data_IF_180035335622
#
_entry.id   IF_180035335622
#
_cell.length_a   1.000
_cell.length_b   1.000
_cell.length_c   1.000
_cell.angle_alpha   90.00
_cell.angle_beta   90.00
_cell.angle_gamma   90.00
#
_symmetry.space_group_name_H-M   'P 1'
#
loop_
_entity.id
_entity.type
_entity.pdbx_description
1 polymer ?
#
# COMPACT_ATOMS: atom_id res chain seq x y z
N UNK A 1 -44.71 -18.97 -40.13
CA UNK A 1 -43.17 -19.41 -40.55
C UNK A 1 -42.74 -18.89 -39.73
N UNK A 2 -42.16 -17.83 -38.30
CA UNK A 2 -41.56 -17.09 -37.47
C UNK A 2 -41.25 -17.98 -36.33
N UNK A 3 -42.39 -18.20 -35.83
CA UNK A 3 -42.73 -19.41 -34.39
C UNK A 3 -41.58 -20.71 -34.57
N UNK A 4 -41.67 -21.12 -36.17
CA UNK A 4 -40.98 -22.33 -35.95
C UNK A 4 -39.61 -22.30 -35.80
N UNK A 5 -39.00 -21.40 -36.59
CA UNK A 5 -37.40 -20.71 -36.66
C UNK A 5 -37.14 -20.15 -35.22
N UNK A 6 -37.59 -19.77 -34.47
CA UNK A 6 -37.14 -19.63 -33.28
C UNK A 6 -36.88 -20.69 -32.34
N UNK A 7 -37.85 -21.45 -32.31
CA UNK A 7 -38.15 -23.21 -31.68
C UNK A 7 -36.61 -24.28 -32.17
N UNK A 8 -36.16 -24.03 -33.11
CA UNK A 8 -35.14 -24.16 -33.63
C UNK A 8 -33.90 -23.93 -33.36
N UNK A 9 -33.93 -22.70 -33.26
CA UNK A 9 -32.43 -22.05 -32.95
C UNK A 9 -32.12 -22.37 -31.16
N UNK A 10 -33.46 -22.24 -31.03
CA UNK A 10 -33.50 -22.46 -28.77
C UNK A 10 -32.92 -23.99 -28.68
N UNK A 11 -33.16 -24.72 -29.17
CA UNK A 11 -33.31 -26.43 -29.16
C UNK A 11 -31.37 -26.80 -29.87
N UNK A 12 -31.51 -26.09 -31.12
CA UNK A 12 -29.89 -26.16 -31.41
C UNK A 12 -28.60 -25.76 -30.16
N UNK A 13 -28.73 -24.65 -29.74
CA UNK A 13 -28.37 -24.14 -28.91
C UNK A 13 -28.15 -24.45 -28.03
N UNK A 14 -29.19 -25.47 -27.09
CA UNK A 14 -29.40 -26.04 -26.14
C UNK A 14 -28.18 -27.25 -26.09
N UNK A 15 -28.34 -27.74 -27.43
CA UNK A 15 -27.85 -29.13 -27.95
C UNK A 15 -26.33 -28.96 -28.01
N UNK A 16 -25.74 -27.84 -28.18
CA UNK A 16 -24.31 -27.38 -28.22
C UNK A 16 -23.79 -27.26 -27.16
N UNK A 17 -24.74 -26.61 -26.20
CA UNK A 17 -24.10 -26.32 -24.54
C UNK A 17 -23.98 -27.65 -24.02
N UNK A 18 -25.00 -28.19 -24.32
CA UNK A 18 -25.01 -29.87 -23.36
C UNK A 18 -23.61 -30.78 -23.90
N UNK A 19 -23.57 -30.57 -25.16
CA UNK A 19 -21.96 -31.20 -25.99
C UNK A 19 -20.87 -30.74 -25.63
N UNK A 20 -20.82 -29.42 -25.31
CA UNK A 20 -19.59 -28.93 -24.68
C UNK A 20 -19.57 -29.19 -23.42
N UNK A 21 -20.39 -29.35 -22.34
CA UNK A 21 -20.40 -30.41 -21.45
C UNK A 21 -19.95 -31.64 -21.20
N UNK A 22 -19.77 -32.27 -22.30
CA UNK A 22 -19.84 -33.60 -22.10
C UNK A 22 -18.60 -33.92 -22.76
N UNK A 23 -17.60 -33.07 -22.90
CA UNK A 23 -16.26 -32.90 -23.76
C UNK A 23 -14.87 -32.31 -23.07
N UNK A 24 -15.73 -31.54 -21.95
CA UNK A 24 -14.64 -31.25 -21.02
C UNK A 24 -14.05 -32.55 -20.64
N UNK A 25 -12.28 -33.01 -21.18
CA UNK A 25 -11.70 -34.27 -20.35
C UNK A 25 -11.72 -32.92 -18.51
N UNK A 26 -12.40 -33.47 -17.49
CA UNK A 26 -11.97 -33.38 -16.65
C UNK A 26 -10.95 -33.99 -15.92
N UNK A 27 -9.50 -33.45 -16.43
CA UNK A 27 -8.42 -33.04 -15.72
C UNK A 27 -8.16 -32.87 -14.17
N UNK A 28 -8.98 -33.55 -13.59
CA UNK A 28 -8.70 -34.15 -11.81
C UNK A 28 -7.57 -34.87 -12.03
N UNK A 29 -6.15 -33.28 -12.12
CA UNK A 29 -5.12 -33.99 -11.68
C UNK A 29 -4.52 -34.67 -10.53
N UNK A 30 -5.02 -35.92 -10.89
CA UNK A 30 -4.30 -37.03 -9.52
C UNK A 30 -3.01 -35.90 -8.89
N UNK A 31 -3.43 -36.26 -7.48
CA UNK A 31 -2.14 -36.65 -6.48
C UNK A 31 -1.76 -35.54 -5.88
N UNK A 32 -1.98 -33.88 -6.37
CA UNK A 32 -1.38 -32.75 -5.41
C UNK A 32 -2.00 -32.42 -4.21
N UNK A 33 -1.57 -33.12 -2.95
CA UNK A 33 -1.98 -32.00 -1.79
C UNK A 33 -2.45 -30.89 -1.87
N UNK A 34 -3.57 -30.31 -2.01
CA UNK A 34 -3.75 -28.82 -1.81
C UNK A 34 -2.94 -28.18 -1.50
N UNK A 35 -2.32 -26.94 -1.38
CA UNK A 35 -1.38 -25.84 -0.58
C UNK A 35 -1.97 -25.63 0.79
N UNK A 36 -1.08 -25.17 1.60
CA UNK A 36 -1.60 -24.99 2.81
C UNK A 36 -1.33 -23.05 2.91
N UNK A 37 -2.33 -22.51 2.72
CA UNK A 37 -1.92 -21.28 3.03
C UNK A 37 -2.10 -20.89 4.06
N UNK A 38 -2.40 -21.90 5.21
CA UNK A 38 -2.33 -21.28 6.78
C UNK A 38 -0.92 -20.96 7.23
N UNK A 39 -0.18 -22.13 6.30
CA UNK A 39 1.14 -21.92 6.98
C UNK A 39 1.88 -20.83 5.72
N UNK A 40 1.68 -21.20 4.55
CA UNK A 40 1.88 -19.87 3.56
C UNK A 40 1.78 -18.18 3.96
N UNK A 41 0.09 -18.01 4.92
CA UNK A 41 0.35 -16.78 5.63
C UNK A 41 1.24 -16.65 6.72
N UNK A 42 1.46 -17.66 7.80
CA UNK A 42 2.11 -17.37 8.91
C UNK A 42 3.59 -17.27 8.59
N UNK A 43 4.28 -17.89 7.20
CA UNK A 43 5.20 -17.26 6.85
C UNK A 43 5.46 -16.00 6.19
N UNK A 44 4.69 -15.47 5.73
CA UNK A 44 4.31 -14.19 4.96
C UNK A 44 4.32 -12.97 5.98
N UNK A 45 4.20 -13.43 7.35
CA UNK A 45 3.52 -12.71 8.41
C UNK A 45 5.28 -12.61 9.19
N UNK A 46 6.05 -13.78 9.15
CA UNK A 46 7.45 -13.82 9.07
C UNK A 46 8.32 -13.11 8.88
N UNK A 47 7.73 -13.24 7.52
CA UNK A 47 8.68 -12.29 6.27
C UNK A 47 8.66 -10.70 6.67
N UNK A 48 7.52 -10.27 7.14
CA UNK A 48 8.00 -8.79 7.92
C UNK A 48 8.94 -8.67 9.15
N UNK A 49 8.78 -9.32 10.02
CA UNK A 49 9.17 -9.62 11.04
C UNK A 49 10.83 -9.89 10.62
N UNK A 50 11.40 -10.22 9.36
CA UNK A 50 12.53 -10.73 9.03
C UNK A 50 12.95 -9.07 8.64
N UNK A 51 12.42 -8.05 7.90
CA UNK A 51 12.74 -7.32 7.22
C UNK A 51 12.43 -5.78 8.48
N UNK A 52 12.53 -5.96 9.79
CA UNK A 52 12.58 -5.14 10.55
C UNK A 52 13.82 -4.61 10.84
N UNK A 53 13.72 -3.13 10.25
CA UNK A 53 14.65 -2.24 11.00
C UNK A 53 14.64 -1.42 12.44
N UNK A 54 15.50 -1.00 13.36
CA UNK A 54 15.48 -0.51 14.66
C UNK A 54 15.77 -1.35 15.73
N UNK A 55 15.07 -0.92 17.10
CA UNK A 55 15.37 -1.66 17.99
C UNK A 55 14.42 -3.01 18.39
N UNK A 56 14.94 -4.53 17.73
CA UNK A 56 13.36 -5.44 17.70
C UNK A 56 13.00 -5.50 18.86
N UNK A 57 11.58 -5.81 19.41
CA UNK A 57 10.40 -6.05 20.12
C UNK A 57 10.79 -7.50 20.70
N UNK A 58 10.82 -7.52 22.19
CA UNK A 58 11.15 -8.68 22.66
C UNK A 58 9.95 -10.12 22.18
N UNK A 59 8.72 -9.66 21.64
CA UNK A 59 7.88 -10.40 21.21
C UNK A 59 8.47 -11.12 19.38
N UNK A 60 9.50 -10.56 19.25
CA UNK A 60 9.95 -11.08 17.91
C UNK A 60 10.47 -12.81 17.41
N UNK A 61 9.76 -12.96 16.49
CA UNK A 61 10.11 -14.43 16.53
C UNK A 61 11.30 -15.00 15.68
N UNK A 62 11.83 -14.12 14.74
CA UNK A 62 12.77 -14.50 13.87
C UNK A 62 13.98 -14.03 14.72
N UNK A 63 14.78 -15.33 15.70
CA UNK A 63 16.13 -14.93 16.89
C UNK A 63 16.89 -14.56 15.97
N UNK A 64 17.02 -14.92 14.55
CA UNK A 64 18.87 -14.79 13.81
C UNK A 64 18.94 -13.43 13.13
N UNK A 65 17.91 -12.12 13.23
CA UNK A 65 17.91 -10.48 13.61
C UNK A 65 18.24 -9.79 14.67
N UNK A 66 18.38 -9.09 15.23
CA UNK A 66 19.10 -7.97 16.08
C UNK A 66 18.91 -6.76 15.87
N UNK A 67 18.97 -5.79 16.69
CA UNK A 67 19.07 -3.86 16.84
C UNK A 67 19.83 -4.03 15.43
N UNK A 68 19.44 -2.68 15.10
CA UNK A 68 20.48 -2.06 13.76
C UNK A 68 19.72 -0.90 13.27
N UNK A 69 20.08 -0.16 12.83
CA UNK A 69 20.12 0.97 12.69
C UNK A 69 19.53 2.02 13.61
N UNK A 70 19.98 2.03 14.76
CA UNK A 70 19.82 2.79 15.86
C UNK A 70 19.98 4.18 15.94
N UNK A 71 20.68 4.70 14.72
CA UNK A 71 20.54 6.29 14.79
C UNK A 71 20.11 6.85 13.38
N UNK A 72 19.39 6.08 13.13
CA UNK A 72 18.55 6.53 11.83
C UNK A 72 17.96 8.18 11.86
N UNK A 73 18.10 9.01 11.08
CA UNK A 73 17.37 10.28 11.32
C UNK A 73 18.45 10.99 12.15
N UNK A 74 19.75 10.23 12.83
CA UNK A 74 20.59 11.28 13.27
C UNK A 74 22.20 11.76 12.66
N UNK A 75 22.01 11.81 11.38
CA UNK A 75 22.98 12.12 10.45
C UNK A 75 24.14 12.87 11.48
N UNK A 76 25.28 12.05 11.25
CA UNK A 76 26.69 12.56 11.43
C UNK A 76 26.83 14.06 10.74
N UNK A 77 26.68 14.65 11.65
CA UNK A 77 27.58 15.96 11.22
C UNK A 77 26.59 17.33 10.42
N UNK A 78 25.01 17.23 10.24
CA UNK A 78 24.40 18.20 10.04
C UNK A 78 23.47 18.66 11.00
N UNK A 79 23.83 19.34 11.92
CA UNK A 79 23.08 20.31 12.81
C UNK A 79 21.75 20.78 13.26
N UNK A 80 21.19 20.22 11.47
CA UNK A 80 19.83 21.27 11.99
C UNK A 80 18.45 19.98 11.95
N UNK A 81 18.49 18.75 11.64
CA UNK A 81 17.22 18.09 11.60
C UNK A 81 17.55 16.65 12.49
N UNK A 82 17.93 16.74 13.50
CA UNK A 82 18.07 15.38 13.88
C UNK A 82 15.94 15.08 14.42
N UNK A 83 16.28 14.49 13.72
CA UNK A 83 14.95 13.04 13.59
C UNK A 83 15.21 11.57 14.15
N UNK A 84 14.15 11.25 15.20
CA UNK A 84 13.97 9.64 15.10
C UNK A 84 13.14 9.15 14.25
N UNK A 85 14.24 8.53 13.22
CA UNK A 85 13.58 7.73 12.14
C UNK A 85 13.90 6.47 12.74
N UNK A 86 14.05 5.81 13.86
CA UNK A 86 14.51 4.33 14.14
C UNK A 86 13.53 3.32 13.81
N UNK A 87 13.06 2.73 12.94
CA UNK A 87 12.16 1.54 12.98
C UNK A 87 11.71 1.40 11.54
N UNK A 88 10.61 0.71 11.17
CA UNK A 88 10.11 0.85 9.97
C UNK A 88 10.60 -1.16 9.48
N UNK A 89 10.71 -1.10 7.84
CA UNK A 89 10.39 -2.09 7.13
C UNK A 89 11.98 -1.74 6.22
N UNK A 90 13.17 -2.21 6.34
CA UNK A 90 13.98 -2.57 4.79
C UNK A 90 13.54 -3.03 3.97
N UNK A 91 13.93 -2.82 2.94
CA UNK A 91 12.68 -2.93 1.39
C UNK A 91 12.54 -4.07 0.83
N UNK A 92 14.17 -4.54 0.53
CA UNK A 92 14.24 -6.01 0.23
C UNK A 92 15.12 -6.82 0.49
N UNK A 93 16.57 -7.10 0.05
CA UNK A 93 17.47 -7.76 0.30
C UNK A 93 18.67 -6.83 0.82
N UNK A 94 18.27 -5.10 0.89
CA UNK A 94 18.66 -4.25 0.99
C UNK A 94 18.53 -3.66 2.58
N UNK A 95 19.41 -3.17 2.71
CA UNK A 95 19.36 -2.10 4.18
C UNK A 95 18.87 -0.36 3.94
N UNK A 96 17.98 -0.80 2.82
CA UNK A 96 17.64 1.11 2.58
C UNK A 96 15.94 0.90 2.88
N UNK A 97 15.45 1.90 3.57
CA UNK A 97 14.11 2.35 3.72
C UNK A 97 13.45 3.19 2.87
N UNK A 98 12.98 2.82 1.81
CA UNK A 98 12.15 3.28 0.81
C UNK A 98 10.56 3.38 1.16
N UNK A 99 10.18 4.95 1.49
CA UNK A 99 8.83 5.05 2.11
C UNK A 99 8.12 5.08 0.91
N UNK A 100 8.31 4.72 -0.08
CA UNK A 100 6.66 4.83 -0.90
C UNK A 100 6.47 3.45 -1.09
N UNK A 101 7.55 2.29 -1.43
CA UNK A 101 7.07 1.20 -1.20
C UNK A 101 6.30 0.44 0.44
N UNK A 102 7.03 1.00 1.00
CA UNK A 102 6.73 1.00 2.58
C UNK A 102 5.45 1.13 3.10
N UNK A 103 5.43 2.35 2.16
CA UNK A 103 4.01 3.02 2.54
C UNK A 103 2.81 2.24 1.83
N UNK A 104 3.09 1.81 0.60
CA UNK A 104 2.20 1.01 -0.58
C UNK A 104 1.76 -0.48 0.29
N UNK A 105 2.87 -1.15 0.80
CA UNK A 105 2.79 -2.25 1.89
C UNK A 105 1.94 -2.24 3.03
N UNK A 106 2.04 -1.27 3.60
CA UNK A 106 1.27 -0.61 5.07
C UNK A 106 -0.26 -0.70 4.28
N UNK A 107 -0.73 0.09 3.22
CA UNK A 107 -1.99 -0.13 2.50
C UNK A 107 -2.68 -0.94 2.49
N UNK A 108 -1.70 -1.99 1.82
CA UNK A 108 -2.46 -3.52 1.66
C UNK A 108 -2.40 -4.45 2.78
N UNK A 109 -1.49 -4.34 3.69
CA UNK A 109 -1.52 -5.04 4.68
C UNK A 109 -2.61 -4.88 5.59
N UNK A 110 -3.02 -2.93 5.61
CA UNK A 110 -4.32 -3.02 6.15
C UNK A 110 -5.67 -2.93 5.46
N UNK A 111 -5.31 -3.10 3.89
CA UNK A 111 -6.58 -3.74 3.36
C UNK A 111 -7.02 -5.07 3.66
N UNK A 112 -5.93 -5.89 3.98
CA UNK A 112 -5.92 -7.39 4.02
C UNK A 112 -6.52 -7.63 5.22
N UNK A 113 -6.70 -6.91 6.58
CA UNK A 113 -6.90 -6.61 7.68
C UNK A 113 -8.19 -6.55 7.56
N UNK A 114 -9.12 -5.47 6.89
CA UNK A 114 -10.08 -4.52 6.88
C UNK A 114 -10.92 -5.66 6.04
N UNK A 115 -10.41 -6.46 5.02
CA UNK A 115 -11.01 -7.65 4.10
C UNK A 115 -11.77 -8.67 4.59
N UNK A 116 -10.27 -9.18 5.03
CA UNK A 116 -10.33 -11.16 6.20
C UNK A 116 -9.77 -10.86 7.22
N UNK A 117 -10.62 -10.18 8.28
CA UNK A 117 -10.10 -10.06 9.35
C UNK A 117 -10.91 -11.99 10.06
N UNK A 118 -11.71 -12.03 9.72
CA UNK A 118 -12.35 -13.35 10.29
C UNK A 118 -11.19 -14.79 9.43
N UNK A 119 -10.72 -14.51 8.11
CA UNK A 119 -9.98 -15.49 8.17
C UNK A 119 -8.83 -15.70 8.22
N UNK A 120 -7.95 -14.32 8.85
CA UNK A 120 -6.90 -14.20 9.06
C UNK A 120 -6.96 -15.06 10.29
N UNK A 121 -8.11 -15.13 11.37
CA UNK A 121 -7.94 -16.02 12.84
C UNK A 121 -7.00 -16.10 13.32
N UNK A 122 -5.89 -16.92 13.87
CA UNK A 122 -5.23 -16.79 14.78
C UNK A 122 -3.63 -15.91 14.67
N UNK A 123 -3.73 -15.40 13.36
CA UNK A 123 -2.68 -14.88 12.47
C UNK A 123 -2.48 -12.96 12.41
N UNK A 124 -4.10 -13.04 13.11
CA UNK A 124 -5.11 -11.07 13.19
C UNK A 124 -3.80 -10.98 13.96
N UNK A 125 -3.52 -11.12 15.02
CA UNK A 125 -2.57 -10.35 15.76
C UNK A 125 -1.46 -10.54 15.58
N UNK A 126 -0.76 -10.79 14.85
CA UNK A 126 0.78 -10.87 13.89
C UNK A 126 0.58 -9.68 13.05
N UNK A 127 -0.37 -9.90 11.90
CA UNK A 127 -0.73 -8.86 11.13
C UNK A 127 -0.89 -7.68 11.99
N UNK A 128 -1.75 -7.44 12.55
CA UNK A 128 -1.52 -6.16 13.88
C UNK A 128 -0.62 -5.73 13.79
N UNK A 129 0.50 -6.60 14.75
CA UNK A 129 2.24 -6.01 14.96
C UNK A 129 2.79 -5.94 13.46
N UNK A 130 3.07 -6.41 12.96
CA UNK A 130 3.41 -6.09 11.40
C UNK A 130 2.96 -5.11 10.82
N UNK A 131 1.88 -4.58 10.89
CA UNK A 131 0.88 -2.95 10.57
C UNK A 131 1.68 -2.02 11.53
N UNK A 132 1.50 -2.45 13.21
CA UNK A 132 1.78 -1.26 13.68
C UNK A 132 3.42 -1.16 13.35
N UNK A 133 4.34 -1.69 13.68
CA UNK A 133 5.28 -1.22 13.37
C UNK A 133 5.91 -0.50 11.81
N UNK A 134 5.01 -0.85 11.17
CA UNK A 134 5.50 -0.37 9.97
C UNK A 134 5.02 1.60 10.07
N UNK A 135 3.23 1.63 11.14
CA UNK A 135 2.73 2.75 10.87
C UNK A 135 3.17 3.67 12.12
N UNK A 136 4.02 3.23 13.12
CA UNK A 136 4.84 3.91 13.93
C UNK A 136 5.77 4.33 13.03
N UNK A 137 6.68 4.06 12.86
CA UNK A 137 6.95 4.71 11.84
C UNK A 137 6.82 5.96 10.62
N UNK A 138 5.70 5.44 10.11
CA UNK A 138 5.43 6.32 9.22
C UNK A 138 4.60 7.64 9.93
N UNK A 139 4.33 7.32 11.32
CA UNK A 139 4.09 8.35 12.29
C UNK A 139 5.06 9.16 12.65
N UNK A 140 6.82 8.74 13.05
CA UNK A 140 7.58 9.53 12.73
C UNK A 140 8.57 9.86 11.67
N UNK A 141 8.12 9.28 10.59
CA UNK A 141 8.66 10.10 9.13
C UNK A 141 7.74 11.66 9.08
N UNK A 142 6.43 11.31 9.31
CA UNK A 142 5.30 12.33 9.00
C UNK A 142 5.35 13.55 10.50
N UNK A 143 6.29 13.34 11.45
CA UNK A 143 5.69 14.20 12.29
C UNK A 143 6.10 15.63 12.07
N UNK A 144 6.69 16.15 11.45
CA UNK A 144 7.13 17.61 11.20
C UNK A 144 6.37 17.64 9.95
N UNK A 145 5.62 19.04 10.19
CA UNK A 145 4.73 19.72 9.46
C UNK A 145 5.02 19.90 8.20
N UNK A 146 4.30 20.23 6.95
CA UNK A 146 4.73 20.19 5.66
C UNK A 146 6.46 19.90 5.10
N UNK A 147 6.84 18.73 6.07
CA UNK A 147 7.79 17.53 5.46
C UNK A 147 7.43 16.16 5.57
N UNK A 148 7.50 15.37 4.61
CA UNK A 148 7.78 14.18 5.04
C UNK A 148 9.36 13.52 4.95
N UNK A 149 9.80 12.44 5.51
CA UNK A 149 11.18 11.84 5.43
C UNK A 149 10.81 10.46 4.70
N UNK A 150 11.35 10.36 3.66
CA UNK A 150 10.31 9.47 2.49
C UNK A 150 11.52 8.17 2.40
N UNK A 151 12.69 8.85 2.57
CA UNK A 151 13.88 7.44 2.48
C UNK A 151 15.08 7.29 3.75
N UNK A 152 15.69 6.12 4.39
CA UNK A 152 16.51 6.27 5.00
C UNK A 152 17.62 5.23 4.32
N UNK A 153 18.85 6.07 4.19
CA UNK A 153 20.01 4.92 3.40
C UNK A 153 19.74 5.14 2.22
N UNK A 154 21.45 6.08 1.87
CA UNK A 154 22.01 5.92 0.27
C UNK A 154 22.18 5.00 0.49
N UNK A 155 21.17 4.52 -1.09
CA UNK A 155 21.09 3.83 -2.05
C UNK A 155 22.42 3.13 -2.72
N UNK A 156 23.17 4.06 -3.27
CA UNK A 156 24.40 3.70 -3.81
C UNK A 156 25.55 2.85 -3.03
N UNK A 157 25.31 3.37 -1.78
CA UNK A 157 26.39 3.57 -0.54
C UNK A 157 25.68 1.49 -0.09
N UNK A 158 24.46 1.72 0.16
CA UNK A 158 24.35 0.34 0.54
C UNK A 158 24.30 -0.92 -0.54
N UNK A 159 23.95 -0.42 -1.64
CA UNK A 159 23.76 -1.83 -2.65
C UNK A 159 25.74 -2.12 -3.10
N UNK A 160 26.16 -1.43 -2.45
CA UNK A 160 27.78 -1.17 -2.71
C UNK A 160 28.59 -2.46 -1.79
N UNK A 161 27.74 -2.62 -1.08
CA UNK A 161 28.42 -3.54 0.25
C UNK A 161 27.07 -5.09 0.64
N UNK A 162 27.72 -5.48 0.99
CA UNK A 162 26.90 -7.38 0.91
C UNK A 162 27.09 -7.71 2.61
N UNK A 163 26.30 -6.48 3.61
CA UNK A 163 26.30 -7.03 5.06
C UNK A 163 25.26 -7.35 5.68
N UNK A 164 25.41 -7.33 6.77
CA UNK A 164 23.99 -7.69 8.23
C UNK A 164 23.81 -6.40 8.28
N UNK A 165 22.25 -6.24 8.34
CA UNK A 165 22.18 -4.80 8.95
C UNK A 165 22.34 -4.69 10.30
N UNK A 166 23.03 -5.50 11.34
CA UNK A 166 23.06 -5.23 12.62
C UNK A 166 24.71 -5.26 12.40
N UNK A 167 25.41 -5.16 11.77
CA UNK A 167 27.03 -4.74 11.43
C UNK A 167 26.94 -3.85 10.60
N UNK A 168 26.19 -2.94 9.57
CA UNK A 168 26.32 -2.16 8.73
C UNK A 168 26.58 -0.44 8.94
N UNK A 169 27.37 -0.16 7.96
CA UNK A 169 28.84 0.65 8.29
C UNK A 169 28.38 1.91 7.64
N UNK A 170 27.59 1.29 6.37
CA UNK A 170 26.40 2.39 4.53
C UNK A 170 26.48 3.44 4.94
N UNK A 171 26.74 4.59 4.64
CA UNK A 171 25.97 5.68 4.81
C UNK A 171 24.08 5.72 4.63
N UNK A 172 23.63 6.52 5.96
CA UNK A 172 22.38 6.00 6.43
C UNK A 172 21.78 7.67 6.22
N UNK A 173 21.72 8.11 4.91
CA UNK A 173 21.73 9.54 4.52
C UNK A 173 19.72 9.46 5.02
N UNK A 174 19.30 10.54 5.32
CA UNK A 174 17.85 10.69 5.56
C UNK A 174 17.31 11.87 4.29
N UNK A 175 16.86 11.67 3.64
CA UNK A 175 16.36 12.46 2.54
C UNK A 175 14.28 12.53 2.57
N UNK A 176 13.78 13.60 2.28
CA UNK A 176 12.69 14.25 2.27
C UNK A 176 12.29 14.95 1.26
N UNK A 177 11.07 14.86 1.69
CA UNK A 177 10.30 16.12 0.25
C UNK A 177 9.17 17.04 1.72
N UNK A 178 9.18 18.15 0.84
CA UNK A 178 8.72 19.39 1.46
C UNK A 178 7.67 20.36 0.69
N UNK A 179 6.90 21.77 1.07
CA UNK A 179 6.65 22.48 0.77
C UNK A 179 6.81 23.32 -0.63
N UNK A 180 8.54 23.50 -0.60
CA UNK A 180 9.62 23.45 -1.92
C UNK A 180 10.23 22.82 -2.78
N UNK A 181 10.06 21.13 -2.67
CA UNK A 181 10.33 20.13 -3.13
C UNK A 181 9.47 18.97 -2.93
N UNK A 182 8.20 19.21 -3.45
CA UNK A 182 7.02 18.29 -3.18
C UNK A 182 7.04 16.98 -3.58
N UNK A 183 6.66 16.22 -2.72
CA UNK A 183 6.33 14.38 -3.40
C UNK A 183 4.93 14.16 -3.40
N UNK A 184 3.74 14.35 -4.16
CA UNK A 184 2.48 13.69 -4.26
C UNK A 184 2.10 12.66 -3.73
N UNK A 185 2.82 11.52 -4.94
CA UNK A 185 2.60 10.26 -5.15
C UNK A 185 3.38 9.69 -3.43
N UNK A 186 3.88 9.55 -3.10
CA UNK A 186 4.86 9.27 -1.48
C UNK A 186 3.91 9.88 -0.68
N UNK A 187 3.48 11.43 -0.79
CA UNK A 187 2.36 12.00 0.50
C UNK A 187 1.43 10.96 0.51
N UNK A 188 0.85 10.80 -1.04
CA UNK A 188 -0.53 10.11 -1.19
C UNK A 188 -1.03 8.77 -0.72
N UNK A 189 0.41 7.94 -0.80
CA UNK A 189 0.33 6.40 -0.59
C UNK A 189 0.57 6.73 0.56
N UNK A 190 1.20 7.23 1.68
CA UNK A 190 1.65 7.56 3.07
C UNK A 190 0.48 7.89 3.69
N UNK A 191 -0.57 8.82 3.11
CA UNK A 191 -1.93 9.00 3.96
C UNK A 191 -3.06 7.92 3.75
N UNK A 192 -2.78 7.25 2.55
CA UNK A 192 -3.91 6.17 2.37
C UNK A 192 -3.48 4.70 3.30
N UNK A 193 -2.18 4.42 3.41
CA UNK A 193 -1.46 3.81 4.26
C UNK A 193 -2.15 4.49 5.82
N UNK A 194 -1.71 5.44 6.23
CA UNK A 194 -2.42 5.77 7.84
C UNK A 194 -3.69 5.81 7.82
N UNK A 195 -4.77 6.40 7.05
CA UNK A 195 -6.03 6.01 6.99
C UNK A 195 -6.73 4.53 6.80
N UNK A 196 -6.29 3.55 5.77
CA UNK A 196 -6.19 2.16 5.41
C UNK A 196 -6.23 1.72 7.55
N UNK A 197 -4.75 1.57 7.68
CA UNK A 197 -4.41 1.38 9.02
C UNK A 197 -5.68 1.90 10.70
N UNK A 198 -5.95 3.18 10.20
CA UNK A 198 -7.22 4.28 11.13
C UNK A 198 -8.40 2.80 11.29
N UNK A 199 -8.91 2.55 9.97
CA UNK A 199 -9.70 1.77 10.18
C UNK A 199 -9.57 0.22 10.69
N UNK A 200 -8.47 -0.65 10.14
CA UNK A 200 -7.78 -1.99 10.49
C UNK A 200 -7.85 -2.01 12.14
N UNK A 201 -7.31 -1.32 12.86
CA UNK A 201 -7.33 -0.66 14.30
C UNK A 201 -8.29 -0.04 15.22
N UNK A 202 -8.83 0.41 14.47
CA UNK A 202 -10.65 1.11 14.75
C UNK A 202 -11.31 0.40 15.96
N UNK A 203 -11.02 -1.38 16.33
CA UNK A 203 -11.68 -1.79 16.92
C UNK A 203 -10.98 -2.21 18.17
N UNK A 204 -9.64 -2.57 17.85
CA UNK A 204 -9.13 -2.94 18.88
C UNK A 204 -7.66 -2.08 19.54
N UNK A 205 -7.33 -0.83 19.15
CA UNK A 205 -7.19 0.42 19.52
C UNK A 205 -7.82 1.82 19.21
N UNK A 206 -8.52 2.17 19.01
CA UNK A 206 -9.13 3.54 18.59
C UNK A 206 -8.67 4.87 19.44
N UNK A 207 -7.60 5.05 20.34
CA UNK A 207 -6.75 6.41 20.61
C UNK A 207 -5.51 6.33 19.49
N UNK A 208 -5.17 4.70 18.66
CA UNK A 208 -3.79 4.94 17.52
C UNK A 208 -4.67 5.30 17.04
N UNK A 209 -5.76 4.53 16.46
CA UNK A 209 -6.38 4.61 15.03
C UNK A 209 -6.74 6.32 14.78
N UNK A 210 -7.03 7.18 15.99
CA UNK A 210 -7.75 8.69 16.36
C UNK A 210 -6.39 9.00 15.29
N UNK A 211 -5.21 8.67 16.00
CA UNK A 211 -3.89 9.45 15.70
C UNK A 211 -3.16 8.72 14.52
N UNK A 212 -3.63 8.46 14.21
CA UNK A 212 -3.43 7.85 12.75
C UNK A 212 -4.31 8.20 11.25
N UNK A 213 -5.38 8.53 11.84
CA UNK A 213 -6.57 9.18 11.07
C UNK A 213 -6.42 11.00 11.01
N UNK A 214 -5.63 11.22 11.80
CA UNK A 214 -5.72 12.54 12.29
C UNK A 214 -4.24 12.91 11.09
N UNK A 215 -2.66 12.23 11.55
CA UNK A 215 -2.39 12.16 10.23
C UNK A 215 -2.20 11.70 9.23
N UNK A 216 -3.18 10.96 8.64
CA UNK A 216 -3.55 10.63 7.19
C UNK A 216 -3.67 12.12 6.63
N UNK A 217 -4.78 12.92 7.34
CA UNK A 217 -5.27 13.90 6.98
C UNK A 217 -4.28 15.16 6.68
N UNK A 218 -3.18 15.19 7.61
CA UNK A 218 -2.47 16.26 7.06
C UNK A 218 -1.42 16.07 6.52
N UNK A 219 -1.33 14.62 6.27
CA UNK A 219 0.08 14.20 4.94
C UNK A 219 -0.67 14.07 3.37
N UNK A 220 -2.22 13.93 3.57
CA UNK A 220 -3.15 13.77 2.56
C UNK A 220 -2.91 15.35 1.93
N UNK A 221 -3.28 16.25 2.96
CA UNK A 221 -3.74 17.95 2.43
C UNK A 221 -1.81 18.53 2.29
N UNK A 222 -1.19 17.99 2.48
CA UNK A 222 0.52 18.70 2.01
C UNK A 222 0.21 18.28 0.56
N UNK A 223 0.48 16.88 0.35
CA UNK A 223 0.48 15.94 -0.88
C UNK A 223 -0.61 16.44 -1.90
N UNK A 224 -1.56 17.32 -1.68
CA UNK A 224 -2.79 17.81 -2.43
C UNK A 224 -2.75 19.14 -2.71
N UNK A 225 -1.71 20.11 -1.84
CA UNK A 225 -1.86 21.27 -1.48
C UNK A 225 -0.43 21.46 -2.42
N UNK A 226 0.40 21.13 -2.14
CA UNK A 226 2.19 21.23 -3.00
C UNK A 226 1.98 19.94 -3.78
N UNK A 227 2.02 20.17 -4.99
CA UNK A 227 1.79 19.36 -5.94
C UNK A 227 3.20 19.32 -6.65
N UNK A 228 3.45 18.11 -6.71
CA UNK A 228 4.59 17.49 -7.85
C UNK A 228 5.50 16.24 -7.32
N UNK A 229 6.19 16.18 -8.29
CA UNK A 229 7.16 14.64 -7.95
C UNK A 229 8.08 14.52 -7.19
N UNK A 230 8.32 14.02 -6.46
CA UNK A 230 9.50 13.33 -5.14
C UNK A 230 10.61 13.31 -6.15
N UNK A 231 10.70 12.32 -7.13
CA UNK A 231 11.44 12.13 -8.44
C UNK A 231 12.37 13.40 -9.02
N UNK A 232 11.37 14.65 -9.05
CA UNK A 232 12.53 16.13 -9.47
C UNK A 232 13.35 16.51 -8.36
N UNK A 233 12.94 16.22 -6.97
CA UNK A 233 14.11 16.60 -6.08
C UNK A 233 14.77 16.01 -6.11
N UNK A 234 14.76 14.23 -5.61
CA UNK A 234 15.61 13.83 -4.82
C UNK A 234 16.02 12.70 -6.22
N UNK A 235 15.71 12.83 -7.78
CA UNK A 235 16.34 12.14 -9.02
C UNK A 235 16.76 11.09 -8.21
N UNK A 236 18.17 10.48 -8.62
CA UNK A 236 19.10 9.55 -8.45
C UNK A 236 18.82 9.09 -7.30
N UNK A 237 18.65 9.41 -5.72
CA UNK A 237 18.57 8.89 -5.16
C UNK A 237 17.29 7.98 -5.00
N UNK A 238 16.27 8.55 -5.74
CA UNK A 238 14.76 7.59 -5.26
C UNK A 238 15.34 6.73 -6.67
N UNK A 239 15.35 6.91 -8.06
CA UNK A 239 15.36 6.71 -9.19
C UNK A 239 16.70 5.83 -9.49
N UNK A 240 17.37 4.80 -10.22
CA UNK A 240 16.54 3.77 -10.74
C UNK A 240 15.93 2.27 -10.24
N UNK A 241 15.40 2.98 -8.67
CA UNK A 241 14.87 1.55 -7.60
C UNK A 241 13.37 2.14 -7.77
N UNK A 242 12.84 3.68 -7.24
CA UNK A 242 11.21 3.28 -7.25
C UNK A 242 11.32 4.70 -8.01
N UNK A 243 10.94 4.98 -9.12
CA UNK A 243 10.99 6.06 -9.71
C UNK A 243 9.73 6.04 -9.87
N UNK A 244 9.29 7.16 -10.00
CA UNK A 244 7.62 7.66 -10.22
C UNK A 244 7.43 7.70 -11.92
N UNK A 245 6.38 7.07 -12.40
CA UNK A 245 6.39 6.32 -13.78
C UNK A 245 4.96 6.67 -14.13
N UNK A 246 4.17 6.46 -13.28
CA UNK A 246 2.74 7.04 -13.59
C UNK A 246 1.93 8.02 -13.12
N UNK A 247 3.14 9.44 -12.90
CA UNK A 247 2.65 10.06 -12.34
C UNK A 247 1.89 10.13 -10.43
N UNK A 248 1.93 10.94 -9.95
CA UNK A 248 1.12 11.67 -8.65
C UNK A 248 -0.56 11.20 -8.21
N UNK A 249 -0.84 11.42 -9.73
CA UNK A 249 -2.26 11.35 -9.68
C UNK A 249 -3.17 10.32 -9.00
N UNK A 250 -2.98 9.46 -9.14
CA UNK A 250 -3.95 8.29 -8.97
C UNK A 250 -3.67 8.09 -7.50
N UNK A 251 -1.84 8.39 -6.91
CA UNK A 251 -2.26 8.02 -5.44
C UNK A 251 -2.78 9.57 -4.56
N UNK A 252 -3.10 10.33 -5.48
CA UNK A 252 -3.32 11.69 -4.80
C UNK A 252 -5.40 11.16 -4.74
N UNK A 253 -5.79 10.64 -5.90
CA UNK A 253 -7.15 9.34 -5.88
C UNK A 253 -7.07 8.18 -4.33
N UNK A 254 -6.21 7.92 -4.62
CA UNK A 254 -6.01 6.44 -3.81
C UNK A 254 -6.08 7.03 -2.00
N UNK A 255 -5.39 8.24 -1.77
CA UNK A 255 -5.37 8.48 -0.56
C UNK A 255 -6.86 9.50 -0.41
N UNK A 256 -7.70 10.07 -1.13
CA UNK A 256 -8.72 10.42 -1.04
C UNK A 256 -9.79 9.11 -0.88
N UNK A 257 -9.86 8.03 -1.46
CA UNK A 257 -10.73 6.83 -1.40
C UNK A 257 -10.28 6.02 0.28
N UNK A 258 -9.16 6.00 0.45
CA UNK A 258 -9.06 5.54 1.75
C UNK A 258 -9.83 6.67 2.92
N UNK A 259 -9.05 7.58 2.97
CA UNK A 259 -9.89 8.51 3.48
C UNK A 259 -10.82 8.93 4.17
N UNK A 260 -11.93 9.20 2.58
CA UNK A 260 -13.55 8.81 2.16
C UNK A 260 -13.83 7.45 3.11
N UNK A 261 -12.93 6.63 3.15
CA UNK A 261 -13.64 5.46 3.81
C UNK A 261 -13.21 5.52 5.11
N UNK A 262 -12.31 5.66 5.64
CA UNK A 262 -12.09 5.92 7.70
C UNK A 262 -13.31 7.12 7.85
N UNK A 263 -13.97 7.83 6.68
CA UNK A 263 -14.30 9.25 7.88
C UNK A 263 -15.45 9.74 7.14
N UNK A 264 -16.10 9.18 6.05
CA UNK A 264 -17.48 9.37 5.30
C UNK A 264 -17.77 10.98 4.73
N UNK A 265 -16.28 11.56 5.18
CA UNK A 265 -16.33 13.25 4.68
C UNK A 265 -16.48 13.39 3.23
N UNK A 266 -17.69 14.15 2.86
CA UNK A 266 -18.04 15.13 1.80
C UNK A 266 -16.58 15.84 0.68
N UNK A 267 -16.07 15.84 1.71
CA UNK A 267 -14.52 16.72 1.03
C UNK A 267 -13.56 15.37 0.43
N UNK A 268 -13.39 14.43 0.69
CA UNK A 268 -12.89 13.07 -0.16
C UNK A 268 -14.03 13.07 -0.90
N UNK A 269 -15.32 12.80 -1.03
CA UNK A 269 -16.11 12.46 -2.13
C UNK A 269 -15.56 13.36 -3.53
N UNK A 270 -15.55 14.52 -3.14
CA UNK A 270 -15.31 15.64 -4.17
C UNK A 270 -13.92 15.65 -4.83
N UNK A 271 -13.00 15.23 -3.72
CA UNK A 271 -11.55 14.89 -4.26
C UNK A 271 -11.43 13.88 -5.21
N UNK A 272 -12.52 13.01 -4.68
CA UNK A 272 -12.38 11.35 -5.80
C UNK A 272 -13.45 12.02 -6.89
N UNK A 273 -14.21 12.41 -6.86
CA UNK A 273 -15.31 13.00 -8.22
C UNK A 273 -14.27 13.58 -9.21
N UNK A 274 -13.80 14.27 -8.50
CA UNK A 274 -12.64 15.20 -9.42
C UNK A 274 -11.50 14.47 -10.20
N UNK A 275 -10.62 14.10 -9.21
CA UNK A 275 -9.59 13.17 -9.50
C UNK A 275 -10.10 12.33 -10.78
N UNK A 276 -11.12 11.36 -10.83
CA UNK A 276 -11.59 10.62 -11.94
C UNK A 276 -12.04 11.28 -12.89
N UNK A 277 -12.61 12.43 -12.92
CA UNK A 277 -12.83 13.52 -14.08
C UNK A 277 -11.46 13.55 -14.85
N UNK A 278 -10.42 14.24 -13.92
CA UNK A 278 -9.00 14.33 -14.66
C UNK A 278 -8.10 13.31 -15.47
N UNK A 279 -8.28 11.73 -14.21
CA UNK A 279 -7.63 10.72 -15.10
C UNK A 279 -8.62 10.54 -16.15
N UNK A 280 -9.65 10.34 -16.48
CA UNK A 280 -10.48 10.23 -17.61
C UNK A 280 -9.88 11.12 -18.53
N UNK A 281 -10.00 12.53 -18.31
CA UNK A 281 -9.46 13.61 -19.14
C UNK A 281 -7.91 13.38 -20.09
N UNK A 282 -6.88 12.96 -19.09
CA UNK A 282 -5.55 12.45 -19.50
C UNK A 282 -5.85 10.95 -20.45
N UNK A 283 -6.52 10.25 -19.80
CA UNK A 283 -6.86 8.81 -20.71
C UNK A 283 -7.19 9.24 -22.42
N UNK A 284 -7.96 10.12 -22.44
CA UNK A 284 -8.35 10.66 -23.94
C UNK A 284 -7.02 11.06 -24.70
N UNK A 285 -6.03 11.61 -24.12
CA UNK A 285 -5.62 12.20 -24.60
C UNK A 285 -3.88 11.05 -24.76
N UNK A 286 -3.78 10.26 -24.50
CA UNK A 286 -2.81 9.25 -24.55
C UNK A 286 -3.05 8.10 -25.25
N UNK A 287 -1.89 7.57 -26.19
CA UNK A 287 -2.63 6.52 -27.63
C UNK A 287 -2.19 5.10 -26.22
N UNK A 288 -3.50 4.32 -26.23
CA UNK A 288 -4.32 2.85 -25.76
C UNK A 288 -3.31 2.22 -25.86
N UNK A 289 -1.94 1.79 -26.28
CA UNK A 289 -0.69 1.20 -26.25
C UNK A 289 -0.10 1.77 -24.93
N UNK A 290 -0.09 2.97 -24.08
CA UNK A 290 0.67 3.34 -23.08
C UNK A 290 0.78 2.80 -21.52
N UNK A 291 -0.43 1.85 -21.76
CA UNK A 291 -0.52 1.22 -20.35
C UNK A 291 -0.26 0.18 -19.81
N UNK A 292 1.06 0.89 -18.64
CA UNK A 292 1.15 -0.63 -17.86
C UNK A 292 0.42 -0.67 -16.61
N UNK A 293 -0.58 -1.83 -16.75
CA UNK A 293 -2.04 -2.13 -15.84
C UNK A 293 -1.75 -2.46 -14.71
N UNK A 294 -0.58 -2.73 -14.00
CA UNK A 294 -0.02 -3.54 -13.37
C UNK A 294 -0.21 -2.49 -11.92
N UNK A 295 -1.17 -3.07 -11.05
CA UNK A 295 -1.11 -2.91 -9.63
C UNK A 295 -0.04 -2.93 -9.02
N UNK A 296 0.44 -1.82 -8.13
CA UNK A 296 1.60 -1.73 -7.44
C UNK A 296 1.89 -0.60 -6.62
N UNK A 297 2.93 -0.31 -6.34
CA UNK A 297 3.42 0.64 -5.35
C UNK A 297 4.05 1.74 -6.14
N UNK A 298 3.95 1.77 -7.47
CA UNK A 298 3.47 2.79 -8.65
C UNK A 298 2.12 3.71 -9.05
N UNK A 299 1.59 2.35 -9.48
CA UNK A 299 0.07 2.43 -10.32
C UNK A 299 -0.90 2.16 -8.96
N UNK A 300 -1.74 2.74 -8.72
CA UNK A 300 -2.57 2.28 -7.95
C UNK A 300 -4.13 2.64 -8.70
N UNK A 301 -4.47 2.46 -9.58
CA UNK A 301 -5.28 2.88 -10.45
C UNK A 301 -6.26 1.27 -10.46
N UNK A 302 -6.30 0.38 -10.54
CA UNK A 302 -6.88 -1.00 -10.23
C UNK A 302 -7.58 -1.26 -8.92
N UNK A 303 -6.85 -0.81 -8.28
CA UNK A 303 -7.10 -0.56 -6.66
C UNK A 303 -8.05 -0.22 -6.50
N UNK A 304 -7.86 1.68 -6.90
CA UNK A 304 -8.91 2.58 -6.96
C UNK A 304 -10.56 2.31 -7.34
N UNK A 305 -10.51 1.32 -8.34
CA UNK A 305 -11.59 1.05 -9.15
C UNK A 305 -12.49 0.13 -8.29
N UNK A 306 -11.43 -1.40 -7.75
CA UNK A 306 -12.21 -2.02 -6.66
C UNK A 306 -12.69 -1.27 -5.01
N UNK A 307 -11.96 -0.72 -4.45
CA UNK A 307 -12.12 0.05 -3.51
C UNK A 307 -13.49 1.13 -3.37
N UNK A 308 -13.54 1.47 -4.49
CA UNK A 308 -14.67 2.59 -4.82
C UNK A 308 -15.94 1.44 -4.95
N UNK A 309 -15.78 0.45 -5.46
CA UNK A 309 -17.04 -0.62 -5.91
C UNK A 309 -17.78 -1.07 -4.58
N UNK A 310 -16.37 -1.44 -3.34
CA UNK A 310 -16.38 -1.95 -2.66
C UNK A 310 -17.05 -1.33 -1.87
N UNK A 311 -16.65 -0.26 -1.68
CA UNK A 311 -17.33 0.81 -0.36
C UNK A 311 -19.07 1.02 -0.63
N UNK A 312 -19.12 0.98 -2.04
CA UNK A 312 -20.44 1.72 -2.75
C UNK A 312 -21.56 0.35 -2.14
N UNK A 313 -21.25 -0.87 -2.60
CA UNK A 313 -21.98 -2.45 -2.19
C UNK A 313 -22.00 -2.15 -0.48
N UNK A 314 -21.06 -1.97 0.38
CA UNK A 314 -21.47 -2.31 1.64
C UNK A 314 -22.10 -0.52 2.24
N UNK A 315 -22.58 0.68 1.98
CA UNK A 315 -22.78 1.68 2.11
C UNK A 315 -24.54 1.22 2.05
N UNK A 316 -24.13 0.81 0.26
CA UNK A 316 -25.89 -0.10 -0.11
C UNK A 316 -26.42 -1.16 0.69
N UNK A 317 -25.66 -2.22 1.99
CA UNK A 317 -26.08 -3.13 2.40
C UNK A 317 -26.41 -2.61 3.80
N UNK A 318 -25.63 -1.59 3.92
CA UNK A 318 -26.25 -1.38 5.52
C UNK A 318 -27.25 -0.34 5.14
N UNK A 319 -27.53 0.35 4.16
CA UNK A 319 -29.03 0.93 4.50
C UNK A 319 -30.01 0.13 3.99
N UNK A 320 -29.93 -0.79 3.15
CA UNK A 320 -30.91 -2.35 2.89
C UNK A 320 -31.51 -2.98 3.95
N UNK A 321 -30.29 -2.85 5.00
CA UNK A 321 -30.21 -4.19 6.37
C UNK A 321 -30.91 -3.28 7.29
N UNK A 322 -31.18 -2.17 7.81
CA UNK A 322 -31.62 -1.24 8.28
C UNK A 322 -33.52 -1.02 7.92
N UNK A 323 -34.35 -1.70 7.61
CA UNK A 323 -35.36 -1.38 6.96
C UNK A 323 -35.81 -3.04 7.51
#
# INVERSE_FOLDING_TARGET
MAANRVMFSCVFSMLVALMAAATMPSAVAEGETPPNYADALSKCLLFYEGQRSGKLPPTQRLTWRKDSALNDGQDAGVCILSVDLVGGYYDAGDNVKFGFPMAFTGTLLSWSIIEFSEELGPELAHAHEALRWLTDYLLKATAQPNRIFVQVGDPYSDHNCWERPEDMDTLRTTYQVNDTHPGSEVAGETAAALAAASIAFRSSDPAYADELLSRAKTVYDFGHTYQGSYGTSLGKWVCPFYCDYSGYQDELLWGAAWLNRATNSSQYENHIIHGIQQHMQMKTQLDETAREWFFGWDNKEAGIYILLQTQKAHNNYLDNGSK
#
